data_IF_177485435131
#
_entry.id   IF_177485435131
#
_cell.length_a   1.000
_cell.length_b   1.000
_cell.length_c   1.000
_cell.angle_alpha   90.00
_cell.angle_beta   90.00
_cell.angle_gamma   90.00
#
_symmetry.space_group_name_H-M   'P 1'
#
loop_
_entity.id
_entity.type
_entity.pdbx_description
1 polymer ?
#
# COMPACT_ATOMS: atom_id res chain seq x y z
N UNK A 1 32.11 26.74 -19.99
CA UNK A 1 31.76 25.57 -19.70
C UNK A 1 30.44 25.41 -19.60
N UNK A 2 29.74 24.54 -20.98
CA UNK A 2 28.88 24.66 -20.48
C UNK A 2 28.16 22.86 -19.45
N UNK A 3 27.59 23.30 -18.64
CA UNK A 3 27.05 22.50 -17.56
C UNK A 3 25.91 22.08 -18.28
N UNK A 4 25.77 20.73 -18.95
CA UNK A 4 24.34 20.25 -19.55
C UNK A 4 24.27 19.11 -18.32
N UNK A 5 22.97 20.08 -17.59
CA UNK A 5 22.19 19.87 -16.79
C UNK A 5 21.56 18.14 -17.09
N UNK A 6 22.06 17.16 -16.08
CA UNK A 6 21.68 15.61 -16.19
C UNK A 6 19.74 15.11 -16.61
N UNK A 7 19.10 15.02 -18.04
CA UNK A 7 17.89 15.20 -18.07
C UNK A 7 17.01 14.72 -16.68
N UNK A 8 17.37 13.49 -16.08
CA UNK A 8 16.61 13.63 -14.27
C UNK A 8 16.91 14.71 -13.32
N UNK A 9 17.23 15.68 -13.50
CA UNK A 9 17.72 17.26 -13.22
C UNK A 9 16.42 18.00 -13.18
N UNK A 10 16.79 18.42 -14.42
CA UNK A 10 15.22 18.98 -15.44
C UNK A 10 14.13 18.78 -15.14
N UNK A 11 13.54 17.55 -15.25
CA UNK A 11 12.82 16.97 -14.77
C UNK A 11 12.29 17.21 -13.31
N UNK A 12 12.96 16.80 -12.80
CA UNK A 12 12.81 17.41 -11.24
C UNK A 12 12.34 18.25 -10.40
N UNK A 13 13.56 19.81 -11.45
CA UNK A 13 13.16 20.72 -11.14
C UNK A 13 11.64 21.26 -11.69
N UNK A 14 11.08 20.16 -12.35
CA UNK A 14 10.04 20.81 -13.31
C UNK A 14 8.49 20.08 -12.56
N UNK A 15 8.72 19.25 -12.00
CA UNK A 15 7.97 18.20 -11.88
C UNK A 15 7.64 18.61 -9.94
N UNK A 16 9.14 18.38 -9.49
CA UNK A 16 9.03 18.81 -7.94
C UNK A 16 9.22 17.28 -7.29
N UNK A 17 9.28 16.20 -8.22
CA UNK A 17 9.68 14.65 -7.79
C UNK A 17 10.22 14.02 -9.23
N UNK A 18 10.98 13.16 -9.37
CA UNK A 18 11.36 12.36 -10.31
C UNK A 18 10.35 11.56 -10.62
N UNK A 19 9.99 11.45 -12.39
CA UNK A 19 8.82 10.88 -12.81
C UNK A 19 8.76 9.36 -13.04
N UNK A 20 10.04 9.00 -12.94
CA UNK A 20 10.62 7.16 -12.73
C UNK A 20 10.96 6.71 -11.57
N UNK A 21 10.84 7.75 -10.17
CA UNK A 21 10.39 7.12 -8.73
C UNK A 21 9.32 6.23 -8.39
N UNK A 22 9.52 4.92 -8.73
CA UNK A 22 8.73 3.96 -8.26
C UNK A 22 7.28 4.77 -7.47
N UNK A 23 6.16 5.55 -8.43
CA UNK A 23 5.22 5.14 -7.67
C UNK A 23 4.39 3.51 -7.95
N UNK A 24 5.19 2.92 -7.43
CA UNK A 24 4.50 1.23 -8.13
C UNK A 24 3.50 0.66 -6.82
N UNK A 25 2.39 0.92 -7.69
CA UNK A 25 1.63 0.05 -7.88
C UNK A 25 0.58 0.35 -5.95
N UNK A 26 0.58 1.61 -5.33
CA UNK A 26 -0.26 1.28 -4.56
C UNK A 26 -2.03 1.24 -5.18
N UNK A 27 -2.05 0.39 -5.14
CA UNK A 27 -3.95 -0.01 -4.83
C UNK A 27 -4.74 1.14 -3.90
N UNK A 28 -4.00 0.74 -2.76
CA UNK A 28 -4.92 1.28 -1.25
C UNK A 28 -4.43 1.49 -0.24
N UNK A 29 -5.37 1.03 0.72
CA UNK A 29 -4.91 1.19 2.51
C UNK A 29 -5.43 0.07 2.69
N UNK A 30 -5.17 -0.31 3.48
CA UNK A 30 -5.73 -1.38 4.67
C UNK A 30 -6.73 -0.74 5.63
N UNK A 31 -7.50 -1.05 6.69
CA UNK A 31 -8.68 -0.62 7.44
C UNK A 31 -7.22 0.01 8.28
N UNK A 32 -6.18 -0.87 9.00
CA UNK A 32 -5.03 -0.43 9.58
C UNK A 32 -4.08 0.31 8.99
N UNK A 33 -4.28 0.73 7.80
CA UNK A 33 -3.90 1.81 7.32
C UNK A 33 -2.22 1.34 6.90
N UNK A 34 -2.26 0.06 6.69
CA UNK A 34 -0.96 -0.18 5.84
C UNK A 34 -1.04 -0.03 4.25
N UNK A 35 0.10 -0.02 3.94
CA UNK A 35 -0.32 0.06 1.84
C UNK A 35 -0.37 -1.25 1.20
N UNK A 36 -1.74 -1.04 0.76
CA UNK A 36 -1.97 -1.96 -0.40
C UNK A 36 -1.45 -1.84 -1.89
N UNK A 37 -0.55 -3.08 -1.78
CA UNK A 37 0.27 -3.08 -3.56
C UNK A 37 -0.43 -3.93 -4.53
N UNK A 38 -0.50 -3.76 -5.80
CA UNK A 38 -0.85 -4.69 -6.85
C UNK A 38 -0.19 -5.87 -6.59
N UNK A 39 -1.18 -6.64 -6.33
CA UNK A 39 -0.98 -8.08 -6.50
C UNK A 39 -0.73 -8.90 -4.93
N UNK A 40 -0.84 -8.07 -4.05
CA UNK A 40 -1.39 -8.53 -2.61
C UNK A 40 -2.65 -9.24 -2.73
N UNK A 41 -2.89 -9.99 -1.23
CA UNK A 41 -3.83 -10.71 -0.86
C UNK A 41 -4.69 -9.61 -0.18
N UNK A 42 -5.70 -9.15 -0.71
CA UNK A 42 -7.17 -8.59 0.12
C UNK A 42 -8.05 -9.13 0.57
N UNK A 43 -9.18 -9.11 2.02
CA UNK A 43 -10.19 -9.27 1.75
C UNK A 43 -11.10 -7.96 1.99
N UNK A 44 -12.26 -8.16 1.67
CA UNK A 44 -13.02 -7.36 1.71
C UNK A 44 -14.69 -7.42 2.44
N UNK A 45 -14.76 -6.70 3.61
CA UNK A 45 -16.08 -7.16 4.29
C UNK A 45 -16.87 -5.70 4.71
N UNK A 46 -18.10 -5.75 4.64
CA UNK A 46 -18.93 -4.42 4.73
C UNK A 46 -18.24 -2.95 4.45
N UNK A 47 -17.41 -3.42 3.31
CA UNK A 47 -17.02 -1.77 2.16
C UNK A 47 -15.24 -1.76 3.18
N UNK A 48 -14.92 -2.48 4.42
CA UNK A 48 -13.51 -2.50 4.51
C UNK A 48 -12.91 -3.00 3.92
N UNK A 49 -11.67 -2.78 3.32
CA UNK A 49 -10.43 -3.58 2.37
C UNK A 49 -9.43 -4.32 3.96
N UNK A 50 -8.86 -5.13 3.71
CA UNK A 50 -8.05 -5.64 4.82
C UNK A 50 -6.82 -6.29 4.24
N UNK A 51 -5.52 -6.25 4.22
CA UNK A 51 -4.79 -7.60 4.01
C UNK A 51 -4.72 -8.64 4.83
N UNK A 52 -4.78 -9.81 3.91
CA UNK A 52 -4.58 -11.01 4.43
C UNK A 52 -3.99 -11.27 5.40
N UNK A 53 -2.85 -10.78 5.71
CA UNK A 53 -1.88 -10.92 6.59
C UNK A 53 -2.42 -10.39 8.19
N UNK A 54 -3.14 -9.22 7.79
CA UNK A 54 -3.72 -8.92 8.91
C UNK A 54 -5.59 -8.67 9.20
N UNK A 55 -6.01 -10.36 8.42
CA UNK A 55 -6.73 -10.86 8.52
C UNK A 55 -7.74 -11.18 10.23
N UNK A 56 -6.80 -12.18 10.28
CA UNK A 56 -6.80 -12.26 11.35
C UNK A 56 -6.76 -11.98 12.89
N UNK A 57 -5.77 -10.37 12.69
CA UNK A 57 -6.29 -9.04 13.55
C UNK A 57 -7.40 -8.28 13.33
N UNK A 58 -7.67 -8.47 12.11
CA UNK A 58 -9.10 -7.71 12.05
C UNK A 58 -10.61 -8.52 12.67
N UNK A 59 -10.12 -9.54 12.46
CA UNK A 59 -11.40 -10.74 12.84
C UNK A 59 -11.97 -10.68 14.21
N UNK A 60 -10.12 -10.44 15.01
CA UNK A 60 -10.71 -10.43 16.46
C UNK A 60 -11.35 -9.02 16.80
N UNK A 61 -10.91 -7.69 16.12
CA UNK A 61 -10.99 -6.86 17.09
C UNK A 61 -11.69 -5.62 16.24
N UNK A 62 -12.25 -6.27 15.21
CA UNK A 62 -13.12 -5.63 14.36
C UNK A 62 -14.78 -6.88 14.59
N UNK A 63 -14.54 -8.11 14.22
CA UNK A 63 -15.84 -9.04 14.39
C UNK A 63 -15.99 -9.47 15.64
N UNK A 64 -15.07 -9.15 16.63
CA UNK A 64 -15.57 -9.72 17.74
C UNK A 64 -15.06 -11.32 17.74
N UNK A 65 -14.31 -12.28 16.59
CA UNK A 65 -14.01 -13.53 16.67
C UNK A 65 -13.03 -13.89 17.50
N UNK A 66 -12.81 -14.88 17.50
CA UNK A 66 -12.30 -16.17 18.97
C UNK A 66 -11.33 -17.07 17.81
N UNK A 67 -10.03 -16.96 17.83
CA UNK A 67 -9.71 -18.31 17.20
C UNK A 67 -9.51 -19.37 18.73
N UNK A 68 -9.69 -20.35 18.17
CA UNK A 68 -9.83 -21.70 19.33
C UNK A 68 -9.75 -23.45 18.22
N UNK A 69 -8.99 -23.82 18.98
CA UNK A 69 -8.65 -24.99 18.19
C UNK A 69 -9.61 -25.86 18.60
N UNK A 70 -9.94 -26.77 17.51
CA UNK A 70 -11.39 -27.86 17.69
C UNK A 70 -10.54 -28.70 18.00
N UNK A 71 -11.30 -29.56 19.10
CA UNK A 71 -10.82 -30.55 20.15
C UNK A 71 -11.62 -31.94 19.30
#
# INVERSE_FOLDING_TARGET
>A
MEHVEHSIITEINSLGYPKDMYQDQHYGVDYFGEIICEGDEIFELDGETVLADNLEKFLVEFAGGKFTLAK
#
